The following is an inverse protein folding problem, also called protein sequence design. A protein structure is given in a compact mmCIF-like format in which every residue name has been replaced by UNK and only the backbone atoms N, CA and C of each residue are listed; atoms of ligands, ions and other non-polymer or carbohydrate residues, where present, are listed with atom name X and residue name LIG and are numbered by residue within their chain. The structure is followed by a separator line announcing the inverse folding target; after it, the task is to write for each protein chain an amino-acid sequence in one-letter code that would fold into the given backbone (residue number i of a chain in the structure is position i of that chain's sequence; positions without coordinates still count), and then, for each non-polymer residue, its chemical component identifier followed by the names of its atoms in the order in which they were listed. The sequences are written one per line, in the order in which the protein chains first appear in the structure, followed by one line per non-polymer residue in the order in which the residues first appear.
data_IF_567634567312
#
_entry.id   IF_567634567312
#
_cell.length_a   1.000
_cell.length_b   1.000
_cell.length_c   1.000
_cell.angle_alpha   90.00
_cell.angle_beta   90.00
_cell.angle_gamma   90.00
#
_symmetry.space_group_name_H-M   'P 1'
#
loop_
_entity.id
_entity.type
_entity.pdbx_description
1 polymer ?
#
# COMPACT_ATOMS: atom_id res chain seq x y z
N UNK A 1 -1.78 -58.06 -46.72
CA UNK A 1 -1.96 -56.33 -46.80
C UNK A 1 -1.57 -56.22 -45.07
N UNK A 2 -0.52 -55.56 -45.03
CA UNK A 2 -0.13 -55.47 -43.37
C UNK A 2 -1.07 -53.99 -43.20
N UNK A 3 -1.68 -54.56 -41.64
CA UNK A 3 -2.39 -53.45 -41.02
C UNK A 3 -1.43 -52.99 -40.24
N UNK A 4 -0.75 -51.57 -40.19
CA UNK A 4 -0.08 -50.66 -39.35
C UNK A 4 -0.95 -50.29 -38.03
N UNK A 5 -0.82 -50.73 -37.07
CA UNK A 5 -1.32 -50.16 -35.89
C UNK A 5 -0.54 -48.79 -35.27
N UNK A 6 -0.79 -47.50 -35.68
CA UNK A 6 -0.20 -46.53 -35.00
C UNK A 6 -0.82 -46.23 -33.53
N UNK A 7 0.51 -46.88 -32.69
CA UNK A 7 0.10 -45.88 -31.09
C UNK A 7 0.56 -44.96 -31.47
N UNK A 8 -0.67 -43.72 -30.91
CA UNK A 8 -0.54 -42.44 -30.96
C UNK A 8 -1.06 -42.63 -29.04
N UNK A 9 0.74 -42.14 -28.75
CA UNK A 9 1.09 -41.94 -26.90
C UNK A 9 0.66 -40.22 -26.86
N UNK A 10 -1.04 -40.08 -26.46
CA UNK A 10 -1.04 -38.99 -25.54
C UNK A 10 -0.04 -39.05 -24.48
N UNK A 11 0.38 -38.52 -24.51
CA UNK A 11 0.80 -38.38 -23.16
C UNK A 11 0.41 -37.17 -22.20
N UNK A 12 -0.91 -37.53 -21.17
CA UNK A 12 -1.98 -36.93 -20.57
C UNK A 12 -0.62 -36.68 -19.72
N UNK A 13 -0.25 -34.70 -19.14
CA UNK A 13 0.42 -34.17 -18.43
C UNK A 13 -0.39 -34.61 -17.24
N UNK A 14 0.28 -35.42 -16.40
CA UNK A 14 -0.65 -35.47 -14.73
C UNK A 14 -0.03 -33.80 -14.33
N UNK A 15 -0.73 -33.18 -14.38
CA UNK A 15 -0.75 -31.91 -13.48
C UNK A 15 -0.74 -32.27 -11.98
N UNK A 16 0.53 -32.38 -11.45
CA UNK A 16 0.69 -32.71 -9.84
C UNK A 16 -0.10 -31.29 -9.07
N UNK A 17 -1.23 -31.84 -8.32
CA UNK A 17 -1.78 -30.58 -7.85
C UNK A 17 -0.79 -29.41 -7.19
N UNK A 18 -0.77 -28.12 -7.39
CA UNK A 18 -0.05 -27.37 -6.50
C UNK A 18 -0.33 -26.82 -5.62
N UNK A 19 0.66 -27.46 -4.78
CA UNK A 19 0.74 -27.00 -3.30
C UNK A 19 0.31 -25.62 -3.26
N UNK A 20 -0.95 -25.08 -2.34
CA UNK A 20 -1.45 -23.33 -2.20
C UNK A 20 -0.47 -23.14 -0.75
N UNK A 21 -0.14 -21.67 -0.05
CA UNK A 21 0.06 -21.55 0.78
C UNK A 21 -0.94 -20.29 0.71
N UNK A 22 -2.12 -20.68 1.27
CA UNK A 22 -2.59 -18.66 1.48
C UNK A 22 -1.68 -18.02 2.82
N UNK A 23 -1.86 -16.87 2.58
CA UNK A 23 -1.47 -15.96 3.83
C UNK A 23 -2.88 -14.97 4.16
N UNK A 24 -3.24 -15.31 5.13
CA UNK A 24 -4.30 -14.35 5.51
C UNK A 24 -4.01 -13.53 6.36
N UNK A 25 -4.44 -12.04 5.56
CA UNK A 25 -3.78 -10.77 5.67
C UNK A 25 -4.90 -9.70 6.44
N UNK A 26 -5.02 -9.57 7.66
CA UNK A 26 -6.03 -8.43 8.11
C UNK A 26 -5.67 -6.91 8.10
N UNK A 27 -6.51 -6.19 6.84
CA UNK A 27 -6.09 -4.54 7.07
C UNK A 27 -6.95 -4.04 7.92
N UNK A 28 -6.28 -3.39 8.75
CA UNK A 28 -7.53 -2.33 9.99
C UNK A 28 -6.81 -0.99 9.42
N UNK A 29 -8.55 -0.46 9.05
CA UNK A 29 -8.36 1.32 9.26
C UNK A 29 -9.26 1.70 10.50
N UNK A 30 -9.16 2.38 10.96
CA UNK A 30 -10.07 2.85 11.82
C UNK A 30 -11.44 4.06 11.19
N UNK A 31 -10.99 4.18 9.87
CA UNK A 31 -12.16 4.74 9.30
C UNK A 31 -11.57 3.85 7.41
N UNK A 32 -12.72 3.14 6.61
CA UNK A 32 -12.51 2.87 5.62
C UNK A 32 -12.52 3.36 4.18
N UNK A 33 -11.62 4.78 4.70
CA UNK A 33 -11.81 5.87 3.44
C UNK A 33 -10.17 5.24 2.44
N UNK A 34 -9.26 4.49 3.05
CA UNK A 34 -7.99 3.85 2.83
C UNK A 34 -7.31 3.16 2.58
N UNK A 35 -8.31 2.03 2.13
CA UNK A 35 -8.36 0.41 2.35
C UNK A 35 -7.90 -0.53 1.62
N UNK A 36 -8.30 0.36 -0.20
CA UNK A 36 -7.87 0.36 -1.43
C UNK A 36 -6.38 -0.19 -1.79
N UNK A 37 -5.68 1.21 -1.08
CA UNK A 37 -4.41 1.27 -1.79
C UNK A 37 -3.55 -0.26 -1.34
N UNK A 38 -3.72 -0.21 0.41
CA UNK A 38 -2.65 -1.77 0.84
C UNK A 38 -3.58 -2.96 -0.21
N UNK A 39 -5.12 -2.63 -0.06
CA UNK A 39 -5.17 -4.55 -1.25
C UNK A 39 -4.38 -4.64 -2.19
N UNK A 40 -4.84 -3.32 -3.18
CA UNK A 40 -4.13 -3.16 -4.58
C UNK A 40 -2.49 -3.27 -4.59
N UNK A 41 -1.96 -3.21 -3.75
CA UNK A 41 -0.81 -3.17 -3.33
C UNK A 41 -0.52 -4.73 -3.39
N UNK A 42 -1.20 -5.32 -2.64
CA UNK A 42 -0.47 -6.85 -2.10
C UNK A 42 -1.55 -7.83 -2.45
N UNK A 43 -2.54 -7.57 -2.75
CA UNK A 43 -3.45 -8.43 -3.91
C UNK A 43 -2.37 -9.32 -5.01
N UNK A 44 -1.70 -10.15 -4.43
CA UNK A 44 -0.24 -11.04 -5.38
C UNK A 44 -0.32 -12.05 -4.72
N UNK A 45 -0.01 -12.87 -6.06
CA UNK A 45 1.04 -14.46 -5.79
C UNK A 45 2.06 -15.00 -6.58
N UNK A 46 2.72 -15.75 -5.97
CA UNK A 46 3.89 -15.99 -6.26
C UNK A 46 4.45 -17.56 -6.44
N UNK A 47 4.95 -18.28 -7.26
CA UNK A 47 5.30 -19.82 -7.19
C UNK A 47 6.53 -19.65 -6.93
N UNK A 48 7.25 -20.51 -6.09
CA UNK A 48 9.05 -20.75 -5.66
C UNK A 48 8.81 -22.30 -5.49
N UNK A 49 9.45 -22.49 -5.63
CA UNK A 49 10.19 -24.26 -5.40
C UNK A 49 9.21 -25.20 -5.24
N UNK A 50 7.95 -24.85 -6.40
CA UNK A 50 6.91 -25.55 -6.63
C UNK A 50 5.44 -25.63 -5.89
N UNK A 51 5.91 -24.58 -4.87
CA UNK A 51 4.84 -24.30 -4.12
C UNK A 51 4.26 -22.64 -4.39
N UNK A 52 2.97 -22.78 -4.47
CA UNK A 52 2.23 -21.25 -4.78
C UNK A 52 2.22 -20.45 -3.36
N UNK A 53 2.03 -19.17 -3.09
CA UNK A 53 2.07 -18.78 -2.22
C UNK A 53 0.95 -17.50 -2.54
N UNK A 54 -0.38 -17.21 -1.68
CA UNK A 54 -1.21 -16.46 -2.31
C UNK A 54 -1.58 -15.58 -1.37
N UNK A 55 -1.51 -14.06 -0.89
CA UNK A 55 -2.19 -13.28 -0.20
C UNK A 55 -3.15 -13.02 -0.23
N UNK A 56 -4.19 -13.33 0.91
CA UNK A 56 -5.48 -12.81 1.03
C UNK A 56 -5.64 -12.07 1.95
N UNK A 57 -5.51 -10.24 1.35
CA UNK A 57 -6.77 -9.41 2.24
C UNK A 57 -7.94 -9.23 2.49
N UNK A 58 -8.24 -9.06 3.16
CA UNK A 58 -9.39 -8.70 4.31
C UNK A 58 -9.29 -7.21 5.34
N UNK A 59 -10.20 -6.49 4.92
CA UNK A 59 -10.59 -5.44 5.73
C UNK A 59 -11.03 -5.61 6.75
N UNK A 60 -10.62 -5.41 7.99
CA UNK A 60 -11.30 -5.78 9.34
C UNK A 60 -11.75 -4.71 10.22
N UNK A 61 -12.55 -4.33 10.71
CA UNK A 61 -13.28 -3.71 11.88
C UNK A 61 -12.68 -3.76 13.48
N UNK A 62 -12.74 -2.13 13.84
CA UNK A 62 -12.32 -2.11 15.16
C UNK A 62 -12.94 -3.83 16.21
N UNK A 63 -14.41 -3.77 15.83
CA UNK A 63 -14.88 -4.78 17.02
C UNK A 63 -14.59 -6.02 16.69
N UNK A 64 -14.15 -6.24 15.12
CA UNK A 64 -13.50 -7.96 14.83
C UNK A 64 -12.24 -7.83 15.90
N UNK A 65 -11.44 -6.84 15.44
CA UNK A 65 -10.31 -6.88 16.55
C UNK A 65 -10.62 -7.18 17.87
N UNK A 66 -11.07 -6.35 18.44
CA UNK A 66 -12.11 -6.35 19.65
C UNK A 66 -12.21 -8.03 19.94
N UNK A 67 -13.10 -8.72 19.59
CA UNK A 67 -13.86 -10.22 19.82
C UNK A 67 -12.76 -10.81 19.67
N UNK A 68 -11.29 -10.37 19.15
CA UNK A 68 -10.18 -11.43 19.16
C UNK A 68 -9.81 -12.34 17.52
N UNK A 69 -11.08 -11.69 16.31
CA UNK A 69 -10.84 -12.02 15.30
C UNK A 69 -9.68 -12.49 14.34
N UNK A 70 -8.73 -11.47 15.01
CA UNK A 70 -6.99 -11.62 14.75
C UNK A 70 -6.38 -13.17 14.48
N UNK A 71 -7.02 -13.39 15.40
CA UNK A 71 -6.29 -15.46 15.58
C UNK A 71 -6.66 -16.29 14.20
N UNK A 72 -7.39 -15.63 12.95
CA UNK A 72 -7.79 -15.86 11.95
C UNK A 72 -7.03 -15.31 10.80
N UNK A 73 -5.74 -15.06 11.16
CA UNK A 73 -4.64 -14.52 10.17
C UNK A 73 -3.21 -14.59 10.52
N UNK A 74 -2.59 -14.51 9.56
CA UNK A 74 -1.42 -14.25 9.71
C UNK A 74 -0.35 -13.33 10.01
N UNK A 75 -1.18 -12.15 9.29
CA UNK A 75 -0.39 -10.83 9.32
C UNK A 75 -1.64 -9.36 9.76
N UNK A 76 -1.46 -8.52 10.56
CA UNK A 76 -1.70 -7.52 10.70
C UNK A 76 -1.32 -5.80 10.21
N UNK A 77 -1.79 -5.78 9.13
CA UNK A 77 -1.42 -4.57 8.19
C UNK A 77 -1.81 -3.32 8.88
N UNK A 78 -1.47 -2.38 9.51
CA UNK A 78 -1.91 -1.20 10.11
C UNK A 78 -1.06 0.14 9.37
N UNK A 79 -1.77 0.64 8.35
CA UNK A 79 -1.39 1.96 7.18
C UNK A 79 -1.48 3.39 8.19
N UNK A 80 -0.98 4.53 7.43
CA UNK A 80 -1.27 5.73 7.79
C UNK A 80 -2.77 6.50 8.34
N UNK A 81 -2.80 6.59 9.33
CA UNK A 81 -4.21 6.70 9.62
C UNK A 81 -4.41 7.66 11.05
N UNK A 82 -5.01 9.18 11.05
CA UNK A 82 -4.70 9.94 12.20
C UNK A 82 -5.89 9.62 13.17
N UNK A 83 -6.84 8.68 13.01
CA UNK A 83 -7.82 8.78 13.97
C UNK A 83 -7.44 6.95 14.83
N UNK A 84 -6.56 6.51 14.16
CA UNK A 84 -5.67 5.17 15.23
C UNK A 84 -5.27 5.35 16.19
N UNK A 85 -4.44 6.75 16.38
CA UNK A 85 -4.13 7.00 18.06
C UNK A 85 -5.73 7.32 18.97
N UNK A 86 -6.40 7.16 18.92
CA UNK A 86 -7.54 7.37 19.39
C UNK A 86 -7.66 5.83 19.52
N UNK A 87 -7.92 5.13 18.67
CA UNK A 87 -8.11 4.24 19.46
C UNK A 87 -7.46 3.21 20.20
N UNK A 88 -6.06 3.81 20.00
CA UNK A 88 -5.20 3.06 21.07
C UNK A 88 -5.46 3.59 22.79
N UNK A 89 -6.48 4.07 22.93
CA UNK A 89 -7.48 4.42 24.05
C UNK A 89 -8.12 3.18 24.47
N UNK A 90 -8.53 2.44 23.51
CA UNK A 90 -9.58 0.92 23.98
C UNK A 90 -8.16 0.14 24.29
N UNK A 91 -8.34 -0.53 25.52
CA UNK A 91 -7.61 -1.23 26.08
C UNK A 91 -7.99 -2.29 25.71
N UNK A 92 -9.19 -3.04 25.32
CA UNK A 92 -9.21 -4.29 24.84
C UNK A 92 -8.77 -4.58 23.57
N UNK A 93 -8.67 -3.45 22.17
CA UNK A 93 -8.07 -3.48 21.20
C UNK A 93 -6.74 -3.69 21.18
N UNK A 94 -6.35 -2.75 21.97
CA UNK A 94 -4.50 -2.99 22.05
C UNK A 94 -4.21 -4.62 22.33
N UNK A 95 -4.99 -5.14 23.48
CA UNK A 95 -4.48 -6.37 24.29
C UNK A 95 -4.90 -7.66 23.12
N UNK A 96 -5.56 -7.21 22.24
CA UNK A 96 -6.03 -8.15 21.41
C UNK A 96 -4.63 -8.22 20.03
N UNK A 97 -4.35 -7.08 19.42
CA UNK A 97 -3.24 -6.76 18.78
C UNK A 97 -1.85 -7.38 19.34
N UNK A 98 -1.38 -6.97 21.00
CA UNK A 98 -0.23 -7.42 21.17
C UNK A 98 -0.70 -9.29 21.75
N UNK A 99 -2.02 -9.92 22.15
CA UNK A 99 -1.78 -10.99 22.02
C UNK A 99 -1.95 -11.94 20.63
N UNK A 100 -2.45 -10.86 20.03
CA UNK A 100 -2.27 -11.87 18.45
C UNK A 100 -0.33 -11.67 18.03
N UNK A 101 -0.01 -10.70 18.04
CA UNK A 101 1.57 -10.24 17.31
C UNK A 101 2.26 -11.12 18.82
N UNK A 102 2.29 -11.35 20.35
CA UNK A 102 3.12 -12.00 20.86
C UNK A 102 3.09 -13.72 20.72
N UNK A 103 1.83 -14.02 20.07
CA UNK A 103 1.57 -15.78 19.75
C UNK A 103 2.06 -15.88 18.07
N UNK A 104 2.84 -15.14 17.56
CA UNK A 104 3.45 -15.13 15.93
C UNK A 104 2.64 -14.82 15.38
N UNK A 105 1.76 -14.32 15.31
CA UNK A 105 1.17 -13.45 14.52
C UNK A 105 2.27 -11.92 13.62
N UNK A 106 2.07 -11.63 12.40
CA UNK A 106 2.80 -10.68 11.96
C UNK A 106 2.55 -9.05 12.24
N UNK A 107 3.07 -8.11 12.33
CA UNK A 107 2.30 -7.18 12.26
C UNK A 107 3.04 -6.41 11.61
N UNK A 108 2.57 -5.14 10.43
CA UNK A 108 3.06 -3.91 9.27
C UNK A 108 2.77 -2.77 10.05
N UNK A 109 3.45 -1.98 10.56
CA UNK A 109 2.60 -0.68 10.60
C UNK A 109 3.54 0.28 9.77
N UNK A 110 2.76 1.24 9.17
CA UNK A 110 2.79 2.23 8.06
C UNK A 110 2.29 3.83 8.54
N UNK A 111 3.46 4.38 8.62
CA UNK A 111 3.13 6.02 8.83
C UNK A 111 2.63 6.06 10.80
N UNK A 112 1.27 6.93 11.02
CA UNK A 112 1.05 6.46 12.00
C UNK A 112 0.63 4.87 12.61
N UNK A 113 0.83 3.96 11.66
CA UNK A 113 0.43 2.63 11.91
C UNK A 113 2.23 2.28 12.29
N UNK A 114 3.37 2.56 12.32
CA UNK A 114 4.58 2.23 12.42
C UNK A 114 4.56 3.15 14.19
N UNK A 115 4.09 4.35 14.09
CA UNK A 115 3.93 5.39 15.61
C UNK A 115 3.17 4.42 16.42
N UNK A 116 2.47 3.79 16.17
CA UNK A 116 1.77 3.23 17.46
C UNK A 116 1.89 2.12 17.62
N UNK A 117 3.46 1.30 17.06
CA UNK A 117 4.29 0.62 17.42
C UNK A 117 5.13 0.00 18.77
N UNK A 118 5.21 1.70 19.14
CA UNK A 118 6.17 2.32 20.33
C UNK A 118 5.75 1.92 21.30
N UNK A 119 6.61 2.24 22.63
CA UNK A 119 5.88 1.82 24.44
C UNK A 119 5.22 2.83 24.49
N UNK A 120 4.59 3.95 24.07
CA UNK A 120 3.59 4.87 24.04
C UNK A 120 2.42 4.30 23.78
N UNK A 121 2.21 3.31 23.08
CA UNK A 121 0.63 2.64 22.48
C UNK A 121 0.83 1.54 22.89
N UNK A 122 1.13 0.62 21.61
CA UNK A 122 1.17 -1.00 21.37
C UNK A 122 2.14 -1.59 21.96
N UNK A 123 3.08 -0.62 22.58
CA UNK A 123 4.36 -1.63 23.20
C UNK A 123 5.12 -2.85 22.54
N UNK A 124 4.77 -3.07 21.75
CA UNK A 124 5.30 -4.26 20.46
C UNK A 124 6.78 -4.36 20.28
N UNK A 125 7.28 -2.79 19.89
CA UNK A 125 8.78 -2.51 19.44
C UNK A 125 9.03 -1.18 20.47
N UNK A 126 10.37 -1.30 20.83
CA UNK A 126 11.32 -0.63 21.15
C UNK A 126 11.84 0.26 20.64
N UNK A 127 11.04 1.50 20.29
CA UNK A 127 11.47 2.88 19.19
C UNK A 127 11.26 3.39 20.24
N UNK A 128 11.99 4.42 19.34
CA UNK A 128 12.25 5.96 19.62
C UNK A 128 11.59 6.53 18.53
N UNK A 129 10.47 7.94 18.65
CA UNK A 129 10.05 8.01 17.22
C UNK A 129 10.39 9.42 17.37
N UNK A 130 10.93 10.10 16.32
CA UNK A 130 11.18 11.64 16.15
C UNK A 130 10.00 12.08 15.23
N UNK A 131 9.42 13.21 15.77
CA UNK A 131 8.25 13.31 14.86
C UNK A 131 7.45 15.17 16.12
N UNK A 132 7.76 16.09 15.39
CA UNK A 132 7.50 17.38 15.67
C UNK A 132 6.42 18.00 15.08
N UNK A 133 5.32 18.52 15.51
CA UNK A 133 4.12 18.95 15.27
C UNK A 133 4.42 20.45 13.95
N UNK A 134 5.11 20.92 14.81
CA UNK A 134 6.37 22.51 13.82
C UNK A 134 7.16 21.85 13.11
N UNK A 135 7.31 20.97 12.60
CA UNK A 135 8.53 20.16 11.81
C UNK A 135 8.09 19.45 10.56
N UNK A 136 8.38 18.08 10.69
CA UNK A 136 7.84 16.94 10.01
C UNK A 136 6.30 17.01 9.67
N UNK A 137 5.67 17.33 10.17
CA UNK A 137 4.00 17.13 10.10
C UNK A 137 3.96 18.29 9.49
N UNK A 138 4.71 19.21 9.02
CA UNK A 138 3.87 20.57 8.30
C UNK A 138 4.18 19.84 6.62
N UNK A 139 4.89 18.33 6.42
CA UNK A 139 4.70 18.14 5.26
C UNK A 139 3.39 17.44 4.81
N UNK A 140 2.69 16.81 6.15
CA UNK A 140 1.47 16.26 6.13
C UNK A 140 0.19 17.06 6.03
N UNK A 141 0.32 17.70 7.42
CA UNK A 141 -1.11 18.46 7.49
C UNK A 141 -0.92 20.07 6.18
N UNK A 142 0.20 20.01 5.21
CA UNK A 142 0.19 21.38 4.34
C UNK A 142 0.41 21.12 2.98
N UNK A 143 0.41 19.32 2.67
CA UNK A 143 -0.07 18.48 1.90
C UNK A 143 -0.47 18.58 1.03
N UNK A 144 -1.10 18.80 -0.44
CA UNK A 144 -2.14 18.61 -1.20
C UNK A 144 -2.22 17.24 -1.64
N UNK A 145 -3.77 16.35 -0.81
CA UNK A 145 -3.12 15.36 -0.64
C UNK A 145 -3.45 14.41 -2.23
N UNK A 146 -3.89 15.13 -3.21
CA UNK A 146 -3.61 14.50 -4.73
C UNK A 146 -2.11 14.63 -5.40
N UNK A 147 -1.66 15.81 -4.73
CA UNK A 147 -0.23 16.61 -5.84
C UNK A 147 0.75 16.08 -4.37
N UNK A 148 0.69 16.50 -3.06
CA UNK A 148 1.86 16.71 -2.28
C UNK A 148 2.64 15.17 -1.67
N UNK A 149 3.42 15.09 -0.96
CA UNK A 149 4.05 13.89 -0.17
C UNK A 149 5.34 14.03 -1.00
N UNK A 150 6.59 14.47 -0.58
CA UNK A 150 8.01 14.30 -1.17
C UNK A 150 8.47 12.97 -1.33
N UNK A 151 9.34 12.67 -2.55
CA UNK A 151 9.90 11.71 -2.64
C UNK A 151 11.14 12.15 -1.95
N UNK A 152 11.30 10.70 -0.83
CA UNK A 152 12.72 10.78 0.32
C UNK A 152 13.48 9.84 -0.26
N UNK A 153 14.62 9.75 -1.06
CA UNK A 153 15.65 8.62 -0.83
C UNK A 153 15.68 8.08 0.68
N UNK A 154 15.82 6.39 0.88
CA UNK A 154 16.15 5.46 2.09
C UNK A 154 17.69 5.25 1.16
N UNK A 155 18.88 4.85 1.80
CA UNK A 155 20.05 3.91 2.30
C UNK A 155 19.00 2.64 2.55
N UNK A 156 19.37 1.60 1.94
CA UNK A 156 19.00 0.10 2.38
C UNK A 156 20.39 -0.52 2.60
N UNK A 157 20.64 -0.63 4.32
CA UNK A 157 21.57 -1.28 4.39
C UNK A 157 21.71 -2.52 4.25
N UNK A 158 22.93 -3.36 4.79
CA UNK A 158 23.08 -4.69 4.61
C UNK A 158 21.93 -5.46 5.61
N UNK A 159 21.45 -6.41 5.74
CA UNK A 159 20.43 -6.96 6.16
C UNK A 159 20.07 -8.12 6.65
N UNK A 160 20.33 -9.26 7.30
CA UNK A 160 19.84 -10.94 7.19
C UNK A 160 18.63 -10.55 6.95
N UNK A 161 17.65 -10.11 6.78
CA UNK A 161 16.08 -9.75 6.54
C UNK A 161 16.41 -9.30 5.34
N UNK A 162 15.47 -10.79 4.33
CA UNK A 162 15.45 -10.57 2.84
C UNK A 162 14.30 -9.70 1.90
N UNK A 163 13.62 -8.55 2.74
CA UNK A 163 12.64 -7.82 1.94
C UNK A 163 13.63 -6.66 1.44
N UNK A 164 15.12 -6.36 1.53
CA UNK A 164 15.36 -5.74 0.54
C UNK A 164 16.49 -6.65 -0.20
N UNK A 165 16.57 -7.75 0.20
CA UNK A 165 17.53 -8.82 -0.86
C UNK A 165 17.24 -7.73 -2.41
N UNK A 166 18.80 -7.95 -2.72
CA UNK A 166 19.41 -7.51 -4.07
C UNK A 166 19.58 -5.71 -3.89
N UNK A 167 18.99 -5.22 -3.13
CA UNK A 167 19.46 -3.67 -3.39
C UNK A 167 20.36 -3.07 -2.02
N UNK A 168 20.64 -4.06 -1.34
CA UNK A 168 21.32 -3.41 -0.31
C UNK A 168 22.94 -2.76 -0.80
N UNK A 169 23.40 -1.25 -0.10
CA UNK A 169 24.21 -0.60 -0.36
C UNK A 169 23.64 0.73 -1.59
N UNK A 170 22.16 0.67 -1.87
CA UNK A 170 21.94 1.40 -2.87
C UNK A 170 20.77 2.30 -1.95
N UNK A 171 20.37 3.35 -2.68
CA UNK A 171 19.22 4.77 -2.61
C UNK A 171 18.18 4.00 -2.72
N UNK A 172 16.97 3.80 -2.14
CA UNK A 172 15.13 4.08 -3.08
C UNK A 172 14.70 5.15 -2.53
N UNK A 173 14.08 5.27 -3.70
CA UNK A 173 13.09 6.57 -3.53
C UNK A 173 11.85 6.44 -2.84
N UNK A 174 11.27 6.68 -1.60
CA UNK A 174 9.80 6.21 -1.05
C UNK A 174 9.28 7.36 -0.63
N UNK A 175 8.25 7.45 -1.08
CA UNK A 175 7.08 8.41 -0.85
C UNK A 175 6.82 8.58 0.70
N UNK A 176 7.26 10.29 1.15
CA UNK A 176 6.79 10.69 2.47
C UNK A 176 6.28 11.41 2.65
N UNK A 177 5.01 11.55 3.96
CA UNK A 177 3.86 12.90 3.95
C UNK A 177 4.44 13.73 5.38
N UNK A 178 5.30 13.45 6.71
CA UNK A 178 5.76 13.87 7.78
C UNK A 178 5.84 12.42 8.70
N UNK A 179 6.30 11.40 8.29
CA UNK A 179 6.23 10.17 9.15
C UNK A 179 7.37 10.51 10.09
N UNK A 180 7.72 9.87 11.08
CA UNK A 180 8.91 10.18 12.49
C UNK A 180 9.81 9.23 11.95
N UNK A 181 11.20 9.96 12.17
CA UNK A 181 12.05 9.41 12.14
C UNK A 181 11.96 8.53 13.65
N UNK A 182 12.60 7.15 13.10
CA UNK A 182 13.01 6.06 14.36
C UNK A 182 14.14 5.98 14.45
N UNK A 183 14.33 5.82 15.65
CA UNK A 183 15.33 4.90 16.54
C UNK A 183 15.08 3.56 17.70
N UNK A 184 15.75 3.76 18.76
CA UNK A 184 15.90 2.24 19.54
C UNK A 184 16.43 0.99 19.45
N UNK A 185 15.70 -0.13 20.12
CA UNK A 185 16.43 -1.09 20.31
C UNK A 185 15.72 -1.93 19.04
N UNK A 186 15.42 -1.68 17.97
CA UNK A 186 15.30 -2.49 16.53
C UNK A 186 16.03 -2.25 15.62
N UNK A 187 16.23 -3.21 14.66
CA UNK A 187 16.84 -2.93 13.84
C UNK A 187 16.67 -2.54 12.49
N UNK A 188 17.46 -1.63 12.09
CA UNK A 188 17.29 -0.93 11.06
C UNK A 188 17.12 -1.76 9.70
N UNK A 189 16.29 -1.00 8.85
CA UNK A 189 16.27 -2.19 7.48
C UNK A 189 16.07 -1.01 6.13
N UNK A 190 15.81 0.40 6.35
CA UNK A 190 15.96 1.05 5.88
C UNK A 190 16.67 2.75 6.88
N UNK A 191 17.12 3.56 6.39
CA UNK A 191 17.78 5.28 6.66
C UNK A 191 17.51 6.13 5.98
N UNK A 192 16.80 7.12 6.37
CA UNK A 192 16.50 8.40 6.07
C UNK A 192 18.15 8.91 5.20
N UNK A 193 17.91 8.82 3.71
CA UNK A 193 19.57 9.21 3.81
C UNK A 193 19.14 11.19 3.30
N UNK A 194 17.86 11.28 3.25
CA UNK A 194 18.19 13.24 2.97
C UNK A 194 17.13 13.45 4.09
N UNK A 195 16.96 14.97 4.17
CA UNK A 195 16.19 15.85 5.02
C UNK A 195 15.04 15.58 4.60
N UNK A 196 13.87 15.88 4.88
CA UNK A 196 13.20 16.74 3.70
C UNK A 196 13.01 18.26 3.92
N UNK A 197 13.18 18.91 4.79
CA UNK A 197 13.90 20.12 4.00
C UNK A 197 14.87 20.98 3.56
N UNK A 198 15.48 19.65 3.32
CA UNK A 198 16.78 20.29 2.11
C UNK A 198 15.91 19.63 0.61
N UNK A 199 14.97 18.67 0.90
CA UNK A 199 14.34 18.07 -0.47
C UNK A 199 13.63 18.87 -0.84
N UNK A 200 12.85 19.41 0.43
CA UNK A 200 11.58 19.84 0.02
C UNK A 200 11.58 21.13 0.78
N UNK A 201 12.47 22.56 0.49
CA UNK A 201 12.38 23.71 1.38
C UNK A 201 10.88 24.26 1.69
N UNK A 202 10.02 23.85 2.65
CA UNK A 202 8.75 24.19 3.01
C UNK A 202 9.02 25.76 4.09
N UNK A 203 7.92 26.42 3.98
CA UNK A 203 7.78 27.52 4.91
C UNK A 203 6.36 27.45 5.89
N UNK A 204 7.01 27.64 7.29
CA UNK A 204 5.94 27.27 8.36
C UNK A 204 4.93 28.94 8.03
N UNK A 205 3.11 28.70 7.35
CA UNK A 205 2.55 29.68 7.12
C UNK A 205 1.30 29.85 8.38
N UNK A 206 1.30 31.22 8.89
CA UNK A 206 0.43 31.42 10.19
C UNK A 206 -0.58 32.54 9.37
N UNK A 207 -1.93 32.46 10.20
CA UNK A 207 -2.75 33.40 9.99
C UNK A 207 -2.73 34.46 10.84
N UNK A 208 -2.23 35.59 10.28
CA UNK A 208 -2.59 36.70 11.04
C UNK A 208 -3.57 38.25 9.91
N UNK A 209 -4.76 37.56 9.63
CA UNK A 209 -5.69 38.18 8.64
C UNK A 209 -5.46 37.94 7.19
N UNK A 210 -4.38 37.60 6.93
CA UNK A 210 -3.33 37.21 6.18
C UNK A 210 -2.44 36.05 6.04
N UNK A 211 -2.54 34.31 4.77
CA UNK A 211 -1.81 33.68 5.11
C UNK A 211 0.06 34.82 5.21
N UNK A 212 0.99 34.41 5.89
CA UNK A 212 1.74 34.97 5.75
C UNK A 212 3.21 33.63 6.35
N UNK A 213 3.98 33.26 5.28
CA UNK A 213 5.57 32.95 5.66
C UNK A 213 6.32 33.20 6.98
N UNK A 214 6.29 32.61 7.99
CA UNK A 214 6.69 32.94 9.15
C UNK A 214 7.93 32.60 9.24
N UNK A 215 8.74 31.69 9.46
CA UNK A 215 9.72 30.90 9.22
C UNK A 215 10.19 30.05 7.92
N UNK A 216 11.30 29.29 8.15
CA UNK A 216 11.64 28.15 7.28
C UNK A 216 11.07 26.52 8.04
N UNK A 217 10.52 25.70 7.91
CA UNK A 217 10.69 24.33 8.62
C UNK A 217 11.95 23.95 8.28
N UNK A 218 12.12 23.70 9.52
CA UNK A 218 13.88 22.55 9.63
C UNK A 218 13.23 21.29 10.33
N UNK A 219 13.67 20.07 9.86
CA UNK A 219 13.41 18.98 10.18
C UNK A 219 14.87 17.83 10.85
N UNK A 220 14.66 17.06 10.88
CA UNK A 220 16.06 16.30 11.73
C UNK A 220 16.32 14.95 11.84
N UNK A 221 15.18 14.23 10.81
CA UNK A 221 15.17 12.74 10.53
C UNK A 221 16.33 11.91 9.69
N UNK A 222 17.43 12.83 9.25
CA UNK A 222 18.39 12.23 7.92
C UNK A 222 19.29 11.44 8.89
N UNK A 223 19.43 10.10 8.64
CA UNK A 223 20.12 8.93 9.32
C UNK A 223 19.51 7.93 10.65
N UNK A 224 18.18 8.92 10.38
CA UNK A 224 17.46 7.78 11.68
C UNK A 224 16.68 7.10 10.76
N UNK A 225 15.90 5.93 11.32
CA UNK A 225 15.39 4.34 10.42
C UNK A 225 14.31 4.83 10.05
N UNK A 226 14.12 4.85 8.46
CA UNK A 226 13.10 4.93 7.60
C UNK A 226 11.74 3.52 7.98
N UNK A 227 12.83 2.10 7.95
CA UNK A 227 12.12 0.67 7.95
C UNK A 227 12.99 0.19 9.79
N UNK A 228 12.47 -0.29 10.05
CA UNK A 228 12.79 -1.05 10.95
C UNK A 228 12.04 -2.49 11.38
N UNK A 229 12.65 -3.63 12.05
CA UNK A 229 11.70 -4.79 11.95
C UNK A 229 12.62 -5.13 13.64
N UNK A 230 11.69 -6.01 14.31
CA UNK A 230 11.75 -6.44 15.62
C UNK A 230 10.65 -7.35 16.07
N UNK A 231 11.26 -8.27 17.06
CA UNK A 231 10.43 -8.89 17.50
C UNK A 231 9.32 -8.74 18.40
N UNK A 232 8.46 -9.10 18.69
CA UNK A 232 7.16 -8.89 20.25
C UNK A 232 7.04 -10.50 20.43
N UNK A 233 7.25 -11.32 21.49
CA UNK A 233 7.07 -12.81 21.61
C UNK A 233 7.17 -13.66 20.40
N UNK A 234 6.62 -14.01 19.67
CA UNK A 234 6.85 -15.13 18.34
C UNK A 234 6.97 -14.39 17.37
N UNK A 235 5.99 -13.26 17.34
CA UNK A 235 5.59 -12.25 16.03
C UNK A 235 6.69 -11.72 15.60
N UNK A 236 6.80 -11.22 14.31
CA UNK A 236 7.64 -10.23 13.84
C UNK A 236 7.00 -8.90 13.59
N UNK A 237 7.43 -7.32 13.83
CA UNK A 237 7.01 -6.38 13.66
C UNK A 237 8.19 -5.72 12.81
N UNK A 238 7.33 -4.95 11.58
CA UNK A 238 8.03 -4.41 10.65
C UNK A 238 7.20 -2.91 10.55
N UNK A 239 8.18 -2.05 10.43
CA UNK A 239 7.69 -0.61 10.43
C UNK A 239 8.32 0.01 9.55
N UNK A 240 7.64 0.94 8.81
CA UNK A 240 7.83 1.98 8.21
C UNK A 240 7.13 3.09 7.86
N UNK A 241 8.43 4.18 7.95
CA UNK A 241 7.72 5.84 8.30
C UNK A 241 7.31 6.31 6.98
N UNK A 242 7.63 6.23 6.05
CA UNK A 242 7.14 6.39 4.67
C UNK A 242 6.22 5.57 4.04
N UNK A 243 5.81 5.77 2.83
CA UNK A 243 4.79 5.13 2.41
C UNK A 243 4.86 4.16 1.17
N UNK A 244 5.48 3.02 1.58
CA UNK A 244 5.83 1.71 0.17
C UNK A 244 4.64 1.59 -0.86
N UNK A 245 3.29 1.48 -0.22
CA UNK A 245 1.96 1.23 -0.85
C UNK A 245 1.74 2.29 -1.74
N UNK A 246 2.35 3.77 -1.82
CA UNK A 246 1.91 4.67 -2.59
C UNK A 246 3.21 5.08 -3.91
N UNK A 247 3.04 5.80 -4.83
CA UNK A 247 3.44 5.92 -6.18
C UNK A 247 4.67 6.97 -5.34
N UNK A 248 5.38 7.27 -6.42
CA UNK A 248 6.70 8.36 -5.58
C UNK A 248 6.70 9.25 -7.01
N UNK A 249 7.82 10.15 -6.37
CA UNK A 249 8.20 11.19 -7.98
C UNK A 249 9.38 10.89 -7.87
N UNK A 250 9.98 10.91 -9.70
CA UNK A 250 11.73 10.45 -9.67
C UNK A 250 12.58 12.04 -9.92
N UNK A 251 11.80 13.20 -9.97
CA UNK A 251 12.23 14.73 -9.96
C UNK A 251 11.26 15.50 -9.24
N UNK A 252 11.69 16.85 -9.49
CA UNK A 252 10.71 17.83 -9.35
C UNK A 252 11.13 18.77 -8.30
N UNK A 253 10.53 19.75 -7.68
CA UNK A 253 10.17 20.48 -6.70
C UNK A 253 9.10 20.75 -6.07
N UNK A 254 8.66 21.79 -5.02
CA UNK A 254 7.86 22.19 -4.13
C UNK A 254 7.33 23.10 -4.49
N UNK A 255 6.13 23.22 -4.94
CA UNK A 255 5.28 24.67 -5.14
C UNK A 255 4.55 24.87 -3.73
N UNK A 256 4.95 25.86 -3.22
CA UNK A 256 4.11 26.51 -2.19
C UNK A 256 2.94 27.51 -2.84
N UNK A 257 1.63 27.22 -2.28
CA UNK A 257 0.46 27.88 -2.64
C UNK A 257 -0.15 28.08 -1.53
N UNK A 258 -0.63 29.10 -1.14
CA UNK A 258 -1.64 29.91 -0.65
C UNK A 258 -2.87 29.77 -1.44
N UNK A 259 -3.38 28.51 -1.62
CA UNK A 259 -4.45 28.81 -2.54
C UNK A 259 -5.74 29.84 -2.38
N UNK A 260 -5.76 30.78 -1.40
CA UNK A 260 -6.25 31.84 -1.25
C UNK A 260 -5.38 33.07 -0.45
N UNK A 261 -4.69 33.57 -0.30
CA UNK A 261 -4.34 34.63 0.52
C UNK A 261 -4.58 35.17 1.61
N UNK A 262 -5.82 35.21 1.32
CA UNK A 262 -6.88 36.47 1.98
C UNK A 262 -8.31 35.50 2.49
N UNK A 263 -8.35 34.27 2.10
CA UNK A 263 -9.50 33.25 2.87
C UNK A 263 -8.91 32.61 4.18
N UNK A 264 -9.90 32.35 5.02
CA UNK A 264 -9.61 32.37 6.28
C UNK A 264 -8.75 31.63 7.02
N UNK A 265 -8.94 31.65 8.63
CA UNK A 265 -7.56 30.74 9.40
C UNK A 265 -7.63 29.38 8.87
N UNK A 266 -8.22 28.15 8.48
CA UNK A 266 -8.48 27.78 7.81
C UNK A 266 -7.74 27.09 6.04
N UNK A 267 -6.63 27.19 6.00
CA UNK A 267 -6.73 26.72 4.79
C UNK A 267 -5.68 25.30 4.61
N UNK A 268 -6.16 24.46 3.97
CA UNK A 268 -5.47 22.88 2.91
C UNK A 268 -5.16 23.40 1.77
N UNK A 269 -4.11 22.45 1.69
CA UNK A 269 -3.02 22.28 0.52
C UNK A 269 -2.49 23.40 0.53
N UNK A 270 -1.58 23.55 1.38
CA UNK A 270 -0.45 25.10 1.13
C UNK A 270 0.76 24.10 0.12
N UNK A 271 1.03 23.40 -0.47
CA UNK A 271 1.67 22.95 -1.11
C UNK A 271 1.46 21.77 -1.91
N UNK A 272 2.38 21.99 -3.41
CA UNK A 272 2.17 20.66 -4.06
C UNK A 272 3.57 20.13 -4.77
N UNK A 273 3.89 19.01 -4.69
CA UNK A 273 5.11 18.58 -5.41
C UNK A 273 4.87 18.71 -6.73
N UNK A 274 5.62 19.23 -7.50
CA UNK A 274 5.64 19.26 -9.09
C UNK A 274 6.73 18.42 -9.39
N UNK A 275 6.50 17.37 -10.16
CA UNK A 275 7.11 16.30 -10.96
C UNK A 275 6.94 15.25 -11.50
N UNK A 276 7.87 14.71 -12.24
CA UNK A 276 7.05 13.09 -12.87
C UNK A 276 7.00 11.77 -12.01
N UNK A 277 5.92 11.40 -12.02
CA UNK A 277 5.36 10.57 -10.80
C UNK A 277 6.19 8.98 -11.44
N UNK A 278 6.49 8.21 -10.35
CA UNK A 278 6.74 6.77 -10.84
C UNK A 278 5.90 6.17 -11.05
N UNK A 279 5.96 4.89 -11.81
CA UNK A 279 4.90 3.77 -12.09
C UNK A 279 4.01 3.81 -10.58
N UNK A 280 2.69 3.25 -10.73
CA UNK A 280 1.87 3.22 -9.68
C UNK A 280 2.18 1.66 -8.36
N UNK A 281 3.21 0.97 -8.93
CA UNK A 281 3.67 -0.23 -8.31
C UNK A 281 4.93 -0.29 -7.86
N UNK A 282 5.59 0.61 -8.15
CA UNK A 282 7.76 0.88 -7.75
C UNK A 282 7.79 0.20 -6.67
N UNK A 283 7.25 0.89 -5.45
CA UNK A 283 7.25 0.36 -3.73
C UNK A 283 6.63 -1.33 -3.78
N UNK A 284 5.57 -1.60 -4.31
CA UNK A 284 4.66 -2.14 -3.56
C UNK A 284 5.42 -3.63 -3.48
N UNK A 285 6.11 -4.02 -4.37
CA UNK A 285 7.17 -5.45 -3.87
C UNK A 285 7.40 -5.25 -2.43
N UNK A 286 7.99 -4.05 -1.68
CA UNK A 286 8.59 -4.16 -0.50
C UNK A 286 7.31 -4.61 0.87
N UNK A 287 6.05 -3.90 0.49
CA UNK A 287 5.27 -5.01 1.14
C UNK A 287 4.35 -6.29 1.00
N UNK A 288 4.80 -6.57 0.03
CA UNK A 288 4.68 -7.88 -0.41
C UNK A 288 5.96 -9.31 -0.10
N UNK A 289 6.93 -8.50 0.03
CA UNK A 289 8.57 -9.21 0.70
C UNK A 289 8.11 -8.92 2.45
N UNK A 290 7.42 -8.31 2.88
CA UNK A 290 6.97 -8.04 4.40
C UNK A 290 6.17 -8.78 5.01
N UNK A 291 5.21 -9.00 4.41
CA UNK A 291 4.13 -9.55 4.47
C UNK A 291 4.99 -11.29 4.48
N UNK A 292 5.48 -11.87 3.22
CA UNK A 292 6.26 -13.16 3.24
C UNK A 292 6.97 -12.78 4.26
N UNK A 293 7.82 -12.22 4.74
CA UNK A 293 8.73 -12.51 5.69
C UNK A 293 8.09 -12.80 6.92
N UNK A 294 6.76 -11.57 7.30
CA UNK A 294 6.16 -11.69 8.54
C UNK A 294 5.73 -13.21 8.73
N UNK A 295 4.93 -13.92 7.87
CA UNK A 295 4.15 -15.03 7.74
C UNK A 295 5.02 -16.14 7.50
N UNK A 296 6.32 -16.06 7.50
CA UNK A 296 7.50 -17.15 7.44
C UNK A 296 7.41 -17.97 6.22
N UNK A 297 6.60 -17.06 5.11
CA UNK A 297 6.31 -17.73 3.77
C UNK A 297 7.98 -17.54 2.95
N UNK A 298 8.01 -18.13 1.85
CA UNK A 298 9.15 -17.73 0.95
C UNK A 298 8.98 -16.61 0.26
N UNK A 299 10.06 -15.77 0.05
CA UNK A 299 10.43 -13.80 -0.11
C UNK A 299 9.71 -14.06 -1.86
N UNK A 300 8.98 -13.45 -1.89
CA UNK A 300 8.62 -13.44 -3.66
C UNK A 300 9.66 -12.52 -4.52
N UNK A 301 9.79 -12.54 -5.43
CA UNK A 301 10.59 -10.97 -6.19
C UNK A 301 10.45 -10.05 -5.76
N UNK A 302 11.33 -9.07 -6.26
CA UNK A 302 10.90 -7.68 -6.37
C UNK A 302 10.97 -7.19 -7.36
N UNK A 303 9.24 -7.65 -7.58
CA UNK A 303 8.19 -7.34 -8.57
C UNK A 303 7.28 -6.14 -8.73
N UNK A 304 7.79 -5.17 -9.65
CA UNK A 304 6.83 -3.75 -9.99
C UNK A 304 5.74 -4.33 -10.88
N UNK A 305 5.43 -6.46 -11.07
CA UNK A 305 3.93 -6.48 -11.59
C UNK A 305 2.99 -5.94 -11.05
N UNK A 306 1.78 -5.56 -11.67
CA UNK A 306 0.82 -5.24 -11.01
C UNK A 306 -0.40 -5.10 -12.07
N UNK A 307 -1.99 -4.80 -11.66
CA UNK A 307 -3.16 -4.31 -12.42
C UNK A 307 -3.77 -3.51 -11.86
N UNK A 308 -4.88 -2.70 -12.53
CA UNK A 308 -5.52 -1.57 -12.15
C UNK A 308 -6.38 -1.17 -12.82
N UNK A 309 -7.45 -1.46 -12.12
CA UNK A 309 -9.01 -0.92 -12.67
C UNK A 309 -8.37 0.73 -12.91
N UNK A 310 -8.37 1.61 -13.48
CA UNK A 310 -8.26 3.11 -13.66
C UNK A 310 -10.25 3.43 -13.97
N UNK A 311 -10.47 2.86 -14.46
CA UNK A 311 -11.96 3.38 -15.21
C UNK A 311 -13.14 1.82 -15.05
N UNK A 312 -14.55 2.12 -14.73
CA UNK A 312 -14.74 3.29 -13.62
C UNK A 312 -14.00 2.91 -12.50
N UNK A 313 -13.65 4.27 -11.60
CA UNK A 313 -13.47 3.85 -10.33
C UNK A 313 -14.12 5.21 -9.78
N UNK A 314 -14.55 5.31 -8.29
CA UNK A 314 -14.55 6.35 -7.46
C UNK A 314 -15.44 7.52 -8.18
N UNK A 315 -16.71 7.04 -8.88
CA UNK A 315 -17.04 7.90 -9.62
C UNK A 315 -18.14 8.14 -9.86
N UNK A 316 -18.95 8.90 -10.12
CA UNK A 316 -20.78 8.54 -10.97
C UNK A 316 -20.15 8.73 -12.68
N UNK A 317 -20.68 7.96 -13.40
CA UNK A 317 -20.31 7.91 -14.55
C UNK A 317 -21.64 7.87 -15.77
N UNK A 318 -21.92 8.41 -16.31
CA UNK A 318 -23.24 8.30 -17.12
C UNK A 318 -22.26 8.38 -18.65
N UNK A 319 -23.16 7.01 -19.44
CA UNK A 319 -22.67 7.02 -21.00
C UNK A 319 -21.54 6.80 -21.14
N UNK A 320 -19.99 6.19 -19.87
CA UNK A 320 -18.72 6.42 -20.28
C UNK A 320 -18.08 7.54 -19.64
N UNK A 321 -18.68 8.63 -19.40
CA UNK A 321 -18.11 10.06 -18.74
C UNK A 321 -18.03 10.07 -17.48
N UNK A 322 -17.36 10.13 -16.46
CA UNK A 322 -17.21 10.59 -15.40
C UNK A 322 -17.73 11.90 -15.12
N UNK A 323 -18.29 12.28 -14.20
CA UNK A 323 -19.30 13.58 -14.41
C UNK A 323 -18.86 14.20 -13.00
N UNK A 324 -18.88 13.45 -11.69
CA UNK A 324 -18.19 13.54 -10.17
C UNK A 324 -17.80 12.63 -9.66
N UNK A 325 -16.32 12.93 -9.11
CA UNK A 325 -15.65 11.94 -8.10
C UNK A 325 -16.87 11.15 -6.51
N UNK A 326 -17.35 10.25 -6.53
CA UNK A 326 -17.73 9.58 -5.34
C UNK A 326 -17.17 8.40 -4.76
N UNK A 327 -17.61 8.37 -3.52
CA UNK A 327 -17.03 7.14 -2.45
C UNK A 327 -17.23 5.95 -3.34
N UNK A 328 -18.52 5.80 -4.48
CA UNK A 328 -18.99 4.28 -4.52
C UNK A 328 -18.61 4.99 -6.19
N UNK A 329 -17.95 3.05 -7.17
CA UNK A 329 -18.54 3.89 -8.31
C UNK A 329 -19.62 3.32 -8.74
N UNK A 330 -20.40 4.18 -9.52
CA UNK A 330 -22.24 4.28 -10.02
C UNK A 330 -21.89 4.33 -11.32
N UNK A 331 -22.35 3.40 -12.68
CA UNK A 331 -22.30 3.83 -13.71
C UNK A 331 -23.88 3.66 -14.05
N UNK A 332 -24.56 4.43 -15.04
CA UNK A 332 -25.54 5.20 -15.62
C UNK A 332 -25.39 4.62 -16.96
N UNK A 333 -25.95 3.43 -17.60
CA UNK A 333 -25.86 3.15 -18.92
C UNK A 333 -24.20 2.55 -19.25
N UNK A 334 -23.80 2.86 -20.43
CA UNK A 334 -22.95 2.02 -21.03
C UNK A 334 -21.17 2.33 -20.23
N UNK A 335 -20.76 2.13 -19.53
CA UNK A 335 -19.16 2.50 -19.00
C UNK A 335 -17.92 2.03 -20.12
N UNK A 336 -16.78 2.93 -19.60
CA UNK A 336 -15.55 2.48 -20.43
C UNK A 336 -14.69 1.76 -19.61
N UNK A 337 -14.22 0.52 -19.96
CA UNK A 337 -13.43 -0.43 -18.95
C UNK A 337 -11.92 0.11 -18.99
N UNK A 338 -10.95 0.30 -18.43
CA UNK A 338 -9.93 0.50 -18.41
C UNK A 338 -8.86 -0.53 -17.51
N UNK A 339 -8.15 -1.25 -18.03
CA UNK A 339 -7.38 -2.60 -16.91
C UNK A 339 -5.85 -1.58 -17.32
N UNK A 340 -5.37 -0.94 -16.51
CA UNK A 340 -3.49 -0.30 -16.53
C UNK A 340 -3.31 -2.16 -16.06
N UNK A 341 -1.38 -2.28 -16.76
CA UNK A 341 -0.94 -3.18 -16.18
C UNK A 341 0.53 -2.71 -16.12
N UNK A 342 1.36 -3.09 -15.51
CA UNK A 342 2.98 -3.51 -15.59
C UNK A 342 3.67 -5.02 -15.57
N UNK A 343 4.17 -5.01 -16.23
CA UNK A 343 5.21 -6.08 -16.50
C UNK A 343 4.03 -7.41 -16.37
N UNK A 344 2.98 -7.50 -17.25
CA UNK A 344 1.88 -8.58 -17.24
C UNK A 344 1.93 -8.75 -18.77
N UNK A 345 2.30 -10.18 -18.68
CA UNK A 345 1.73 -10.40 -20.40
C UNK A 345 0.42 -11.02 -20.57
N UNK A 346 -0.21 -11.67 -19.74
CA UNK A 346 -1.59 -11.60 -19.47
C UNK A 346 -2.39 -11.10 -18.41
N UNK A 347 -3.31 -10.50 -19.54
CA UNK A 347 -4.44 -9.87 -19.17
C UNK A 347 -5.98 -10.44 -18.85
N UNK A 348 -6.51 -10.07 -18.24
CA UNK A 348 -8.01 -11.18 -18.26
C UNK A 348 -8.86 -9.95 -17.38
N UNK A 349 -10.26 -10.04 -17.83
CA UNK A 349 -11.25 -9.31 -16.83
C UNK A 349 -12.75 -10.11 -16.83
N UNK A 350 -12.82 -10.32 -16.00
CA UNK A 350 -13.84 -10.68 -15.19
C UNK A 350 -14.72 -9.74 -14.71
N UNK A 351 -16.51 -9.60 -14.74
CA UNK A 351 -17.53 -9.50 -14.51
C UNK A 351 -18.07 -10.14 -13.84
N UNK A 352 -18.52 -10.21 -12.62
CA UNK A 352 -19.77 -11.35 -11.61
C UNK A 352 -18.86 -12.35 -12.04
N UNK A 353 -17.69 -12.83 -11.97
CA UNK A 353 -17.45 -14.24 -12.70
C UNK A 353 -16.90 -14.67 -13.64
N UNK A 354 -17.66 -13.97 -14.55
CA UNK A 354 -17.97 -14.57 -16.27
C UNK A 354 -16.48 -13.70 -16.86
N UNK A 355 -15.62 -13.94 -17.50
CA UNK A 355 -14.10 -14.03 -17.93
C UNK A 355 -15.36 -13.01 -19.31
N UNK A 356 -14.89 -11.78 -19.66
CA UNK A 356 -14.95 -10.93 -20.77
C UNK A 356 -14.18 -10.93 -21.83
N UNK A 357 -12.88 -10.82 -21.57
CA UNK A 357 -11.63 -10.13 -22.65
C UNK A 357 -10.11 -11.13 -21.75
N UNK A 358 -9.91 -11.25 -22.63
CA UNK A 358 -8.55 -11.50 -22.73
C UNK A 358 -7.36 -11.50 -23.25
N UNK A 359 -6.26 -10.46 -22.76
CA UNK A 359 -4.78 -9.72 -23.76
C UNK A 359 -3.93 -9.88 -23.48
N UNK A 360 -3.12 -9.01 -24.07
CA UNK A 360 -1.63 -9.08 -23.60
C UNK A 360 -1.95 -7.49 -23.12
N UNK A 361 -1.11 -7.84 -21.69
CA UNK A 361 -0.72 -6.42 -21.00
C UNK A 361 -2.63 -5.92 -20.61
N UNK A 362 -2.29 -4.36 -20.54
CA UNK A 362 -3.15 -3.61 -20.47
C UNK A 362 -4.43 -3.78 -21.48
N UNK A 363 -6.01 -3.24 -21.00
CA UNK A 363 -7.28 -3.93 -21.63
C UNK A 363 -7.69 -3.07 -21.24
N UNK A 364 -9.01 -2.48 -22.68
CA UNK A 364 -9.99 -1.71 -22.60
C UNK A 364 -11.13 -1.95 -23.60
N UNK A 365 -11.90 -1.83 -22.88
CA UNK A 365 -13.28 -2.07 -23.35
C UNK A 365 -14.74 -1.19 -23.08
N UNK A 366 -15.37 -1.62 -23.62
CA UNK A 366 -17.17 -0.92 -23.13
C UNK A 366 -17.69 -2.17 -22.94
N UNK A 367 -18.83 -2.37 -21.64
CA UNK A 367 -19.57 -2.97 -21.01
C UNK A 367 -20.83 -2.11 -20.75
N UNK A 368 -21.70 -2.76 -20.44
CA UNK A 368 -23.03 -2.32 -20.11
C UNK A 368 -23.94 -3.16 -18.90
N UNK A 369 -23.73 -2.21 -17.79
CA UNK A 369 -23.91 -2.91 -16.73
C UNK A 369 -25.44 -3.14 -16.61
N UNK A 370 -26.08 -4.02 -15.62
CA UNK A 370 -27.49 -4.49 -15.44
C UNK A 370 -27.51 -3.61 -14.25
N UNK A 371 -29.07 -3.43 -13.66
CA UNK A 371 -29.57 -2.79 -12.66
C UNK A 371 -28.76 -3.58 -11.41
N UNK A 372 -27.85 -3.35 -10.67
CA UNK A 372 -27.28 -3.91 -9.77
C UNK A 372 -25.99 -3.48 -9.00
N UNK A 373 -25.32 -4.39 -8.00
CA UNK A 373 -24.18 -4.26 -7.92
C UNK A 373 -23.05 -5.56 -8.11
N UNK A 374 -21.89 -4.79 -9.18
CA UNK A 374 -21.54 -6.06 -10.51
C UNK A 374 -20.23 -6.05 -9.30
N UNK A 375 -19.12 -7.19 -9.80
CA UNK A 375 -17.80 -7.01 -9.33
C UNK A 375 -17.16 -7.11 -10.44
N UNK A 376 -16.46 -5.74 -10.87
CA UNK A 376 -15.16 -6.38 -12.17
C UNK A 376 -13.81 -6.74 -11.40
N UNK A 377 -13.50 -7.89 -11.80
CA UNK A 377 -12.54 -8.34 -11.51
C UNK A 377 -11.02 -8.67 -12.47
N UNK A 378 -9.92 -7.56 -12.65
CA UNK A 378 -8.59 -7.58 -13.09
C UNK A 378 -7.92 -8.47 -12.76
N UNK A 379 -7.31 -9.55 -13.45
CA UNK A 379 -6.47 -10.34 -13.27
C UNK A 379 -5.10 -9.85 -14.27
N UNK A 380 -3.83 -9.87 -13.84
CA UNK A 380 -2.59 -10.41 -14.81
C UNK A 380 -1.55 -11.17 -14.12
N UNK A 381 -1.23 -11.73 -15.06
CA UNK A 381 0.33 -12.92 -14.87
C UNK A 381 1.24 -12.84 -15.69
N UNK A 382 2.15 -12.91 -14.81
CA UNK A 382 3.19 -12.42 -15.36
C UNK A 382 4.57 -13.59 -15.32
N UNK A 383 4.96 -15.00 -16.09
CA UNK A 383 5.62 -16.06 -15.56
C UNK A 383 5.02 -16.71 -14.40
N UNK A 384 5.73 -16.45 -13.42
CA UNK A 384 5.11 -17.43 -11.89
C UNK A 384 4.67 -16.64 -10.75
N UNK A 385 3.91 -15.11 -11.36
CA UNK A 385 3.06 -14.42 -10.44
C UNK A 385 1.94 -14.32 -10.90
N UNK A 386 1.03 -13.72 -10.23
CA UNK A 386 -0.29 -13.17 -10.76
C UNK A 386 -0.96 -11.97 -9.94
N UNK A 387 -1.20 -11.01 -10.35
CA UNK A 387 -1.39 -10.44 -9.92
C UNK A 387 -3.28 -9.75 -9.78
N UNK A 388 -3.91 -9.48 -8.79
CA UNK A 388 -5.61 -8.72 -9.37
C UNK A 388 -6.26 -7.88 -8.70
N UNK A 389 -6.90 -6.98 -9.30
CA UNK A 389 -7.62 -5.52 -8.54
C UNK A 389 -8.74 -6.28 -8.83
N UNK A 390 -10.14 -5.51 -7.36
CA UNK A 390 -10.67 -5.70 -7.52
C UNK A 390 -11.76 -4.40 -6.96
N UNK A 391 -13.35 -4.13 -7.94
CA UNK A 391 -13.70 -3.30 -7.72
C UNK A 391 -15.41 -3.07 -7.51
N UNK A 392 -16.36 -2.88 -7.21
CA UNK A 392 -17.99 -2.95 -7.19
C UNK A 392 -18.18 -1.85 -7.89
N UNK A 393 -19.42 -1.97 -8.41
CA UNK A 393 -19.99 -0.98 -9.12
C UNK A 393 -21.52 -1.20 -9.48
N UNK A 394 -21.96 0.46 -9.31
CA UNK A 394 -23.59 0.16 -8.66
C UNK A 394 -24.33 0.70 -10.12
N UNK A 395 -24.13 -0.97 -10.89
CA UNK A 395 -25.37 0.04 -12.26
C UNK A 395 -26.64 0.52 -12.04
N UNK A 396 -26.87 1.06 -12.69
CA UNK A 396 -28.35 2.35 -12.72
C UNK A 396 -29.54 1.80 -13.83
#
# INVERSE_FOLDING_TARGET
MLMKLVFIFLAASILSPQIIVEIDVAIYFSSAEYDEEIRDAISYSWSKDGIKYEIVPEIITKEEIRKGELSNYDVLVIPGEPRIYADCMDERWKKEIRKFVSNGGGYIGICGGANIAGPSYLGIANITINDDQLEEWQYLWKANWSRGGIPLNVYIPYSKIPIFEGFYGSYRNIRYWGGAGMGGDVMPIAIFAEEPCEVAPLHFWIWLGKWIPWKNITTDIKGEYAAAVTKYGDGKVILFSPHPEKDTFIDGHIEELPVHPELTPFTWFMYNWVGNRSNLSYNWWILRRSIAWAANAKIPPASETMVYICEPRNGLYINGRKIMETKITIVVGKAFIRIFSINVSDGILYIDGRKIIEGNGSIETWYSFEKGIHVIKAIGKNGKEEVWNEISVMGI
#
